data_IF_016449931565
#
_entry.id   IF_016449931565
#
_cell.length_a   1.000
_cell.length_b   1.000
_cell.length_c   1.000
_cell.angle_alpha   90.00
_cell.angle_beta   90.00
_cell.angle_gamma   90.00
#
_symmetry.space_group_name_H-M   'P 1'
#
loop_
_entity.id
_entity.type
_entity.pdbx_description
1 polymer ?
#
# COMPACT_ATOMS: atom_id res chain seq x y z
N UNK A 1 33.64 -14.28 -7.79
CA UNK A 1 32.10 -14.00 -7.78
C UNK A 1 32.06 -13.83 -9.34
N UNK A 2 30.82 -14.82 -9.38
CA UNK A 2 30.67 -15.08 -10.73
C UNK A 2 30.03 -14.07 -11.20
N UNK A 3 29.34 -14.41 -12.69
CA UNK A 3 29.02 -13.39 -13.77
C UNK A 3 27.50 -13.05 -12.99
N UNK A 4 26.87 -14.10 -12.54
CA UNK A 4 25.82 -14.89 -11.84
C UNK A 4 24.88 -13.80 -10.72
N UNK A 5 26.53 -14.06 -9.34
CA UNK A 5 26.45 -13.55 -8.45
C UNK A 5 26.67 -11.66 -8.20
N UNK A 6 26.92 -11.30 -9.75
CA UNK A 6 27.42 -9.80 -9.73
C UNK A 6 25.97 -9.15 -10.54
N UNK A 7 25.08 -9.82 -11.12
CA UNK A 7 24.02 -9.70 -12.10
C UNK A 7 22.83 -9.60 -10.74
N UNK A 8 23.42 -10.58 -9.89
CA UNK A 8 22.10 -10.71 -8.68
C UNK A 8 22.03 -9.72 -7.98
N UNK A 9 23.89 -9.23 -7.51
CA UNK A 9 23.92 -8.20 -6.81
C UNK A 9 23.26 -6.60 -7.00
N UNK A 10 23.20 -6.92 -8.70
CA UNK A 10 23.14 -5.51 -9.26
C UNK A 10 21.68 -5.24 -9.41
N UNK A 11 20.93 -6.78 -9.78
CA UNK A 11 19.20 -6.20 -9.44
C UNK A 11 18.89 -6.29 -7.92
N UNK A 12 19.78 -6.75 -7.02
CA UNK A 12 19.03 -6.36 -5.89
C UNK A 12 19.50 -5.15 -5.25
N UNK A 13 20.29 -4.41 -5.75
CA UNK A 13 20.88 -3.12 -5.35
C UNK A 13 20.02 -2.25 -6.21
N UNK A 14 19.78 -2.54 -7.53
CA UNK A 14 18.97 -1.38 -8.25
C UNK A 14 17.34 -1.74 -7.41
N UNK A 15 16.83 -2.49 -7.49
CA UNK A 15 15.74 -3.25 -6.78
C UNK A 15 15.59 -2.31 -5.24
N UNK A 16 16.50 -2.12 -4.30
CA UNK A 16 16.25 -1.38 -3.54
C UNK A 16 16.63 0.01 -3.49
N UNK A 17 17.18 0.55 -4.35
CA UNK A 17 17.21 1.55 -4.79
C UNK A 17 15.64 2.41 -5.38
N UNK A 18 15.34 1.34 -5.92
CA UNK A 18 13.50 1.71 -6.46
C UNK A 18 12.92 1.63 -5.45
N UNK A 19 13.06 0.69 -4.67
CA UNK A 19 12.06 0.70 -3.43
C UNK A 19 12.44 1.56 -2.66
N UNK A 20 13.48 2.14 -2.16
CA UNK A 20 13.85 3.82 -1.03
C UNK A 20 12.67 4.78 -1.74
N UNK A 21 12.99 5.04 -3.44
CA UNK A 21 12.54 5.77 -4.12
C UNK A 21 11.06 5.95 -3.70
N UNK A 22 10.39 4.69 -4.04
CA UNK A 22 8.56 4.52 -4.07
C UNK A 22 8.28 4.88 -2.53
N UNK A 23 9.05 4.66 -1.80
CA UNK A 23 8.65 4.90 -0.26
C UNK A 23 9.11 6.43 0.07
N UNK A 24 9.73 6.81 -0.35
CA UNK A 24 9.66 8.29 -0.74
C UNK A 24 8.78 8.71 -0.97
N UNK A 25 8.30 8.31 -2.11
CA UNK A 25 6.70 8.65 -3.23
C UNK A 25 5.49 8.52 -2.63
N UNK A 26 5.42 7.75 -1.26
CA UNK A 26 3.99 6.94 -0.61
C UNK A 26 2.91 7.25 -1.29
N UNK A 27 2.55 8.32 -0.84
CA UNK A 27 1.26 9.40 -0.98
C UNK A 27 1.45 9.25 -2.78
N UNK A 28 1.73 9.51 -3.34
CA UNK A 28 1.71 9.78 -4.81
C UNK A 28 1.18 8.89 -5.50
N UNK A 29 2.19 7.33 -5.13
CA UNK A 29 1.81 6.09 -5.29
C UNK A 29 0.38 5.89 -5.15
N UNK A 30 0.21 5.64 -4.09
CA UNK A 30 -1.44 5.25 -3.71
C UNK A 30 -2.38 6.18 -4.08
N UNK A 31 -2.24 7.59 -4.36
CA UNK A 31 -3.07 8.48 -5.84
C UNK A 31 -2.96 7.59 -7.13
N UNK A 32 -1.77 7.45 -7.30
CA UNK A 32 -1.93 6.84 -8.58
C UNK A 32 -2.35 5.16 -8.86
N UNK A 33 -1.84 4.69 -7.92
CA UNK A 33 -2.57 3.32 -7.59
C UNK A 33 -4.40 3.58 -7.45
N UNK A 34 -4.80 4.14 -6.84
CA UNK A 34 -6.69 4.97 -6.72
C UNK A 34 -6.79 5.28 -8.21
N UNK A 35 -5.89 6.05 -9.02
CA UNK A 35 -6.51 6.60 -9.88
C UNK A 35 -6.14 5.31 -11.21
N UNK A 36 -5.92 4.78 -11.02
CA UNK A 36 -5.73 3.24 -11.76
C UNK A 36 -6.59 2.23 -11.70
N UNK A 37 -7.80 2.60 -10.42
CA UNK A 37 -8.88 1.25 -9.85
C UNK A 37 -7.94 -0.03 -9.36
N UNK A 38 -6.51 0.61 -8.94
CA UNK A 38 -5.74 -0.99 -8.31
C UNK A 38 -5.96 -0.78 -6.89
N UNK A 39 -6.64 0.04 -6.52
CA UNK A 39 -7.13 0.61 -5.06
C UNK A 39 -8.34 1.01 -4.69
N UNK A 40 -9.05 0.82 -4.36
CA UNK A 40 -10.38 1.09 -4.00
C UNK A 40 -10.14 3.31 -3.25
N UNK A 41 -10.49 4.13 -4.09
CA UNK A 41 -10.41 5.30 -3.70
C UNK A 41 -11.63 5.82 -2.62
N UNK A 42 -12.50 4.64 -2.09
CA UNK A 42 -13.09 5.32 -0.26
C UNK A 42 -13.81 3.96 -0.15
N UNK A 43 -13.49 3.88 1.10
CA UNK A 43 -14.47 2.85 1.58
C UNK A 43 -15.58 3.33 2.30
N UNK A 44 -16.96 2.67 2.90
CA UNK A 44 -17.53 3.05 4.35
C UNK A 44 -17.24 2.04 5.77
N UNK A 45 -17.62 2.85 5.92
CA UNK A 45 -17.37 1.70 7.82
C UNK A 45 -18.61 0.55 7.59
N UNK A 46 -18.29 -0.82 7.64
CA UNK A 46 -19.57 -1.89 7.72
C UNK A 46 -20.53 -1.52 8.93
N UNK A 47 -20.21 -0.34 9.98
CA UNK A 47 -20.88 -0.44 11.27
C UNK A 47 -21.61 0.68 10.94
N UNK A 48 -21.41 2.13 10.25
CA UNK A 48 -22.05 2.92 10.29
C UNK A 48 -22.32 3.85 9.14
N UNK A 49 -21.36 3.10 8.36
CA UNK A 49 -21.99 3.46 6.83
C UNK A 49 -21.01 4.47 6.34
N UNK A 50 -20.61 5.63 7.33
CA UNK A 50 -19.68 6.49 7.30
C UNK A 50 -18.45 6.11 6.24
N UNK A 51 -17.70 7.67 5.43
CA UNK A 51 -16.78 7.23 5.09
C UNK A 51 -15.36 7.21 5.78
N UNK A 52 -14.47 6.42 5.70
CA UNK A 52 -13.39 6.13 6.27
C UNK A 52 -12.20 7.06 5.76
N UNK A 53 -11.33 6.95 6.65
CA UNK A 53 -10.66 7.85 6.32
C UNK A 53 -8.96 7.87 6.25
N UNK A 54 -8.25 7.53 4.98
CA UNK A 54 -6.70 6.97 4.58
C UNK A 54 -6.00 7.99 5.78
N UNK A 55 -5.56 6.88 6.47
CA UNK A 55 -4.69 7.75 7.38
C UNK A 55 -3.28 6.62 7.47
N UNK A 56 -1.98 7.52 7.70
CA UNK A 56 -0.79 7.02 7.53
C UNK A 56 -0.80 6.32 8.96
N UNK A 57 0.30 5.13 8.55
CA UNK A 57 0.48 4.33 10.19
C UNK A 57 1.59 3.44 10.28
N UNK A 58 2.30 3.09 10.64
CA UNK A 58 3.36 2.07 10.75
C UNK A 58 3.03 0.80 10.39
N UNK A 59 2.60 0.77 9.26
CA UNK A 59 2.12 -0.33 8.51
C UNK A 59 2.91 -0.92 7.29
N UNK A 60 2.70 -2.17 6.98
CA UNK A 60 3.72 -2.87 5.95
C UNK A 60 3.39 -2.01 4.74
N UNK A 61 2.41 -1.33 4.21
CA UNK A 61 2.00 -0.56 3.17
C UNK A 61 1.38 0.98 3.52
N UNK A 62 2.95 1.35 4.58
CA UNK A 62 2.54 2.91 5.09
C UNK A 62 1.21 3.42 5.43
N UNK A 63 -0.38 2.62 5.02
CA UNK A 63 -1.66 3.25 5.12
C UNK A 63 -2.55 1.93 5.64
N UNK A 64 -3.44 2.79 6.10
CA UNK A 64 -4.84 1.82 6.37
C UNK A 64 -5.94 2.64 6.21
N UNK A 65 -6.95 2.12 5.96
CA UNK A 65 -8.17 3.32 6.14
C UNK A 65 -8.81 2.78 7.11
N UNK A 66 -9.07 3.82 8.35
CA UNK A 66 -9.97 4.37 9.58
C UNK A 66 -11.55 4.95 9.53
N UNK A 67 -12.18 3.99 10.22
CA UNK A 67 -13.52 4.90 10.50
C UNK A 67 -13.16 5.38 11.80
N UNK A 68 -13.86 7.25 11.85
CA UNK A 68 -13.31 8.31 12.88
C UNK A 68 -14.34 8.93 13.60
N UNK A 69 -15.32 7.67 13.78
CA UNK A 69 -16.29 7.98 14.78
C UNK A 69 -16.20 7.70 16.13
N UNK A 70 -16.29 9.13 16.57
CA UNK A 70 -15.94 8.97 18.30
C UNK A 70 -17.24 9.34 19.17
N UNK A 71 -16.88 9.36 20.76
CA UNK A 71 -17.87 9.27 21.04
C UNK A 71 -18.66 8.13 21.96
N UNK A 72 -19.84 8.21 21.89
CA UNK A 72 -20.51 7.18 22.92
C UNK A 72 -21.36 6.36 21.62
N UNK A 73 -20.80 5.93 20.34
CA UNK A 73 -20.69 5.04 19.74
C UNK A 73 -19.40 5.01 18.67
N UNK A 74 -18.23 5.00 19.29
CA UNK A 74 -16.92 4.84 19.11
C UNK A 74 -16.93 3.24 18.31
N UNK A 75 -16.07 2.94 16.75
CA UNK A 75 -16.08 1.87 16.59
C UNK A 75 -14.82 1.88 16.07
N UNK A 76 -13.41 1.04 16.69
CA UNK A 76 -12.03 1.03 16.14
C UNK A 76 -12.12 0.17 14.87
N UNK A 77 -13.03 0.66 13.62
CA UNK A 77 -12.89 -0.03 12.33
C UNK A 77 -11.43 0.24 11.64
N UNK A 78 -10.34 -0.84 11.28
CA UNK A 78 -9.35 -0.45 10.55
C UNK A 78 -9.30 -1.64 8.64
N UNK A 79 -9.09 -1.05 7.88
CA UNK A 79 -9.18 -1.51 7.07
C UNK A 79 -7.67 -1.77 6.27
N UNK A 80 -7.13 -2.65 5.34
CA UNK A 80 -6.33 -2.64 5.02
C UNK A 80 -6.22 -2.00 3.53
N UNK A 81 -5.45 -1.07 3.02
CA UNK A 81 -5.48 -0.63 1.56
C UNK A 81 -5.65 -1.43 0.28
N UNK A 82 -5.37 -3.13 0.59
CA UNK A 82 -4.95 -3.92 -0.22
C UNK A 82 -6.75 -5.18 -0.16
N UNK A 83 -7.57 -4.85 0.65
CA UNK A 83 -8.66 -5.01 0.47
C UNK A 83 -9.65 -4.87 -0.57
N UNK A 84 -10.19 -6.11 -1.47
CA UNK A 84 -10.98 -5.78 -2.34
C UNK A 84 -10.08 -5.10 -3.26
N UNK A 85 -9.03 -5.39 -3.62
CA UNK A 85 -7.96 -4.35 -4.30
C UNK A 85 -7.20 -5.51 -5.44
N UNK A 86 -6.79 -5.01 -6.69
CA UNK A 86 -5.75 -5.69 -7.39
C UNK A 86 -4.47 -6.41 -6.30
N UNK A 87 -4.20 -5.75 -4.99
CA UNK A 87 -3.11 -6.01 -4.44
C UNK A 87 -3.51 -7.04 -3.06
N UNK A 88 -5.30 -7.65 -3.20
CA UNK A 88 -5.70 -8.41 -2.06
C UNK A 88 -4.90 -9.66 -2.27
N UNK A 89 -4.87 -10.11 -1.12
CA UNK A 89 -4.26 -11.33 -0.47
C UNK A 89 -2.80 -11.69 -1.18
N UNK A 90 -2.22 -10.64 -1.48
CA UNK A 90 -0.36 -10.57 -2.18
C UNK A 90 0.33 -10.68 -0.48
N UNK A 91 1.42 -11.40 -0.78
CA UNK A 91 2.22 -11.86 0.51
C UNK A 91 2.95 -10.24 0.07
N UNK A 92 3.25 -9.37 -1.28
CA UNK A 92 4.33 -8.32 -1.12
C UNK A 92 3.33 -7.24 -0.93
N UNK A 93 4.16 -5.75 -0.94
CA UNK A 93 3.94 -4.96 -0.20
C UNK A 93 3.51 -4.49 -1.40
N UNK A 94 2.59 -3.04 -1.17
CA UNK A 94 2.00 -1.96 -2.43
C UNK A 94 3.14 -2.15 -3.57
N UNK A 95 4.57 -1.47 -2.53
CA UNK A 95 5.69 -0.48 -3.74
C UNK A 95 6.60 -1.79 -4.05
N UNK A 96 6.40 -3.02 -3.67
CA UNK A 96 7.41 -4.54 -3.93
C UNK A 96 6.55 -4.75 -5.24
N UNK A 97 5.01 -4.52 -5.37
CA UNK A 97 4.20 -5.16 -6.50
C UNK A 97 4.47 -4.84 -7.45
N UNK A 98 4.27 -3.15 -7.17
CA UNK A 98 4.74 -2.24 -8.36
C UNK A 98 5.92 -2.32 -8.81
N UNK A 99 7.25 -2.48 -8.53
CA UNK A 99 8.36 -2.70 -9.10
C UNK A 99 8.48 -4.46 -9.50
N UNK A 100 8.08 -5.31 -9.50
CA UNK A 100 8.15 -6.61 -10.28
C UNK A 100 7.30 -6.07 -11.11
N UNK A 101 6.02 -5.51 -11.58
CA UNK A 101 5.20 -5.61 -12.76
C UNK A 101 5.21 -4.38 -13.26
N UNK A 102 5.52 -3.17 -12.65
CA UNK A 102 5.86 -1.76 -14.03
C UNK A 102 6.97 -1.19 -13.56
N UNK A 103 7.73 -1.69 -13.36
CA UNK A 103 9.70 -1.59 -13.34
C UNK A 103 10.84 -2.79 -13.94
#
# INVERSE_FOLDING_TARGET
>A
MSSLEKHRAFESQAGMYDLEFLYGLKKDVFEWCMGMDMIAKEYGCPTCGEKMVLTERNCSDGYIWVCRKFGVNEHHIKRTVRKCSWFDESKLIIPQALILTYL
#
